data_IF_234853250536
#
_entry.id   IF_234853250536
#
_cell.length_a   1.000
_cell.length_b   1.000
_cell.length_c   1.000
_cell.angle_alpha   90.00
_cell.angle_beta   90.00
_cell.angle_gamma   90.00
#
_symmetry.space_group_name_H-M   'P 1'
#
loop_
_entity.id
_entity.type
_entity.pdbx_description
1 polymer ?
#
# COMPACT_ATOMS: atom_id res chain seq x y z
N UNK A 1 -4.85 -1.58 23.10
CA UNK A 1 -5.33 -1.33 21.26
C UNK A 1 -5.31 -2.85 20.50
N UNK A 2 -6.36 -2.81 19.90
CA UNK A 2 -6.13 -4.60 19.71
C UNK A 2 -5.70 -4.57 17.85
N UNK A 3 -4.87 -4.94 17.10
CA UNK A 3 -4.52 -5.02 15.51
C UNK A 3 -5.49 -6.26 14.75
N UNK A 4 -6.23 -6.00 14.05
CA UNK A 4 -6.94 -6.95 13.35
C UNK A 4 -6.51 -6.99 11.75
N UNK A 5 -6.53 -8.34 11.40
CA UNK A 5 -6.02 -8.75 10.32
C UNK A 5 -6.94 -9.05 9.08
N UNK A 6 -6.60 -8.77 8.05
CA UNK A 6 -7.64 -9.19 7.11
C UNK A 6 -8.45 -10.12 6.39
N UNK A 7 -7.65 -11.05 6.94
CA UNK A 7 -7.92 -12.19 7.11
C UNK A 7 -8.91 -12.76 7.82
N UNK A 8 -9.07 -11.98 8.62
CA UNK A 8 -10.27 -12.42 10.21
C UNK A 8 -11.24 -11.46 10.09
N UNK A 9 -12.49 -12.01 10.27
CA UNK A 9 -13.91 -11.85 9.64
C UNK A 9 -15.02 -12.03 10.53
N UNK A 10 -15.91 -11.57 10.93
CA UNK A 10 -17.15 -12.02 11.33
C UNK A 10 -17.62 -13.33 11.69
N UNK A 11 -17.99 -13.57 12.86
CA UNK A 11 -17.98 -14.95 13.43
C UNK A 11 -16.78 -15.80 14.08
N UNK A 12 -15.49 -14.86 13.82
CA UNK A 12 -14.33 -15.25 14.96
C UNK A 12 -14.28 -14.75 16.09
N UNK A 13 -14.50 -15.94 17.50
CA UNK A 13 -15.07 -15.54 18.57
C UNK A 13 -13.91 -14.59 19.11
N UNK A 14 -12.90 -14.02 18.80
CA UNK A 14 -12.46 -12.87 19.48
C UNK A 14 -12.71 -11.56 18.69
N UNK A 15 -12.78 -11.45 17.62
CA UNK A 15 -13.96 -10.10 16.94
C UNK A 15 -14.87 -10.11 17.45
N UNK A 16 -15.85 -11.10 17.73
CA UNK A 16 -17.40 -10.78 18.12
C UNK A 16 -17.17 -10.54 19.67
N UNK A 17 -16.51 -10.96 20.67
CA UNK A 17 -16.07 -10.99 22.11
C UNK A 17 -15.12 -9.17 22.10
N UNK A 18 -14.29 -8.95 20.95
CA UNK A 18 -13.74 -7.57 20.83
C UNK A 18 -15.02 -6.38 20.49
N UNK A 19 -15.89 -6.65 19.96
CA UNK A 19 -17.20 -6.10 19.69
C UNK A 19 -18.11 -5.77 20.97
N UNK A 20 -17.89 -6.32 21.66
CA UNK A 20 -19.05 -6.51 22.48
C UNK A 20 -17.88 -5.46 23.66
N UNK A 21 -16.64 -5.13 23.57
CA UNK A 21 -16.23 -4.66 24.44
C UNK A 21 -15.61 -3.03 24.00
N UNK A 22 -16.90 -2.19 23.71
CA UNK A 22 -17.29 -1.07 23.07
C UNK A 22 -15.93 -0.26 23.59
N UNK A 23 -15.22 -0.25 25.11
CA UNK A 23 -13.67 0.64 25.39
C UNK A 23 -12.37 0.09 25.05
N UNK A 24 -12.56 -1.10 23.58
CA UNK A 24 -11.23 -1.21 23.71
C UNK A 24 -10.83 -0.80 22.06
N UNK A 25 -10.25 -0.18 21.92
CA UNK A 25 -10.01 0.64 20.26
C UNK A 25 -9.39 -0.81 19.71
N UNK A 26 -10.21 -0.58 18.45
CA UNK A 26 -9.36 -1.48 17.31
C UNK A 26 -8.68 -1.15 16.43
N UNK A 27 -7.87 -1.66 15.52
CA UNK A 27 -7.03 -1.08 14.09
C UNK A 27 -7.16 -1.56 13.18
N UNK A 28 -6.74 -1.66 11.98
CA UNK A 28 -6.39 -2.49 10.93
C UNK A 28 -5.08 -2.39 10.86
N UNK A 29 -3.78 -3.29 10.80
CA UNK A 29 -2.64 -3.13 10.42
C UNK A 29 -1.86 -2.34 9.95
N UNK A 30 -2.08 -1.71 8.30
CA UNK A 30 -2.41 -0.66 7.50
C UNK A 30 -2.37 0.52 8.21
N UNK A 31 -3.34 0.55 8.64
CA UNK A 31 -3.55 2.21 9.51
C UNK A 31 -3.03 2.16 10.70
N UNK A 32 -2.56 0.84 11.35
CA UNK A 32 -1.72 1.58 12.39
C UNK A 32 0.19 1.49 12.03
N UNK A 33 0.35 1.03 11.17
CA UNK A 33 1.13 0.65 10.36
C UNK A 33 1.55 2.36 10.31
N UNK A 34 0.92 2.85 9.56
CA UNK A 34 1.11 4.54 9.27
C UNK A 34 1.73 5.51 10.01
N UNK A 35 0.33 5.18 11.17
CA UNK A 35 0.36 5.53 12.61
C UNK A 35 1.96 5.80 13.41
N UNK A 36 2.78 4.22 13.39
CA UNK A 36 3.34 4.03 14.15
C UNK A 36 5.02 4.34 13.36
N UNK A 37 5.29 3.91 11.81
CA UNK A 37 5.77 3.58 11.47
C UNK A 37 6.65 4.45 10.18
N UNK A 38 5.38 5.25 9.44
CA UNK A 38 5.35 6.23 8.83
C UNK A 38 5.97 7.86 9.16
N UNK A 39 5.27 8.28 10.35
CA UNK A 39 5.49 9.52 10.67
C UNK A 39 7.16 9.90 10.50
N UNK A 40 7.10 11.08 9.85
CA UNK A 40 8.57 11.77 9.43
C UNK A 40 8.90 10.89 8.45
N UNK A 41 8.36 10.02 7.48
CA UNK A 41 9.47 9.37 6.68
C UNK A 41 8.95 9.68 5.33
N UNK A 42 9.35 9.54 4.52
CA UNK A 42 8.85 9.80 2.80
C UNK A 42 8.35 8.32 1.83
N UNK A 43 7.17 7.94 2.10
CA UNK A 43 6.42 6.32 2.06
C UNK A 43 6.68 6.39 0.05
N UNK A 44 7.08 6.18 -0.14
CA UNK A 44 7.38 5.18 -1.74
C UNK A 44 6.51 4.00 -2.03
N UNK A 45 5.31 4.00 -2.42
CA UNK A 45 4.64 3.23 -2.45
C UNK A 45 4.46 2.84 -4.06
N UNK A 46 4.51 1.18 -4.24
CA UNK A 46 4.56 0.80 -5.16
C UNK A 46 3.28 -0.04 -5.55
N UNK A 47 2.21 -0.07 -6.37
CA UNK A 47 1.17 -0.52 -6.55
C UNK A 47 0.92 -0.70 -7.98
N UNK A 48 0.12 -1.94 -8.50
CA UNK A 48 -0.91 -2.55 -9.91
C UNK A 48 -0.80 -4.03 -9.84
N UNK A 49 -1.33 -4.21 -11.03
CA UNK A 49 -1.74 -5.64 -10.30
C UNK A 49 -0.03 -6.94 -10.70
N UNK A 50 0.53 -6.32 -11.10
CA UNK A 50 1.50 -7.30 -11.69
C UNK A 50 3.24 -6.43 -11.31
N UNK A 51 3.61 -7.10 -10.99
CA UNK A 51 5.51 -6.67 -10.60
C UNK A 51 6.00 -5.55 -9.44
N UNK A 52 4.58 -5.23 -8.34
CA UNK A 52 4.74 -4.87 -7.16
C UNK A 52 5.94 -5.06 -6.33
N UNK A 53 6.22 -6.68 -6.24
CA UNK A 53 7.21 -7.04 -5.22
C UNK A 53 8.76 -6.55 -6.08
N UNK A 54 8.99 -6.87 -7.01
CA UNK A 54 9.81 -6.61 -8.00
C UNK A 54 10.31 -5.38 -8.04
N UNK A 55 9.04 -4.13 -8.36
CA UNK A 55 10.05 -3.22 -8.02
C UNK A 55 9.89 -2.50 -6.97
N UNK A 56 8.98 -2.94 -5.86
CA UNK A 56 9.70 -2.21 -4.12
C UNK A 56 10.99 -2.94 -3.88
N UNK A 57 11.07 -4.13 -4.40
CA UNK A 57 12.50 -4.89 -4.13
C UNK A 57 13.64 -3.94 -4.89
N UNK A 58 13.53 -4.10 -5.92
CA UNK A 58 14.51 -2.74 -6.80
C UNK A 58 15.05 -1.50 -6.43
N UNK A 59 13.24 -0.85 -6.24
CA UNK A 59 13.65 0.45 -5.60
C UNK A 59 14.45 0.41 -4.10
N UNK A 60 13.93 -0.23 -3.41
CA UNK A 60 14.10 -0.48 -1.45
C UNK A 60 15.83 -0.78 -1.91
N UNK A 61 16.85 -1.74 -2.73
CA UNK A 61 17.97 -2.12 -2.99
C UNK A 61 18.54 -0.77 -3.01
N UNK A 62 18.06 -0.55 -4.96
CA UNK A 62 18.76 1.14 -5.25
C UNK A 62 19.22 2.11 -4.14
N UNK A 63 17.73 2.48 -3.27
CA UNK A 63 17.83 3.42 -2.29
C UNK A 63 19.02 2.87 -1.60
N UNK A 64 19.15 1.67 -1.10
CA UNK A 64 20.42 1.43 -0.29
C UNK A 64 21.82 1.05 -0.76
N UNK A 65 21.80 0.93 -2.31
CA UNK A 65 23.35 1.14 -2.46
C UNK A 65 23.62 2.36 -2.59
N UNK A 66 22.53 2.89 -2.85
CA UNK A 66 22.56 4.70 -2.88
C UNK A 66 23.21 5.56 -1.48
N UNK A 67 23.19 4.58 0.01
CA UNK A 67 23.49 4.97 0.95
C UNK A 67 22.82 6.15 1.89
N UNK A 68 21.00 5.67 1.37
CA UNK A 68 20.07 6.21 1.88
C UNK A 68 19.31 5.60 2.75
N UNK A 69 19.59 4.17 3.77
CA UNK A 69 18.93 3.28 4.43
C UNK A 69 17.78 3.59 4.70
N UNK A 70 16.52 2.81 3.31
CA UNK A 70 15.55 2.75 3.34
C UNK A 70 15.33 1.91 4.37
N UNK A 71 13.41 2.56 5.21
CA UNK A 71 12.64 0.82 5.70
C UNK A 71 12.13 0.71 4.52
N UNK A 72 11.59 -0.86 4.67
CA UNK A 72 10.68 -1.02 3.06
C UNK A 72 9.58 -2.05 4.05
N UNK A 73 8.42 -2.54 3.67
CA UNK A 73 7.67 -3.68 3.68
C UNK A 73 7.32 -4.24 2.08
N UNK A 74 7.76 -5.56 2.31
CA UNK A 74 7.33 -6.11 0.36
C UNK A 74 6.82 -7.57 1.32
N UNK A 75 5.78 -7.56 0.55
CA UNK A 75 5.24 -9.32 0.43
C UNK A 75 6.26 -10.19 -0.15
N UNK A 76 6.40 -11.40 0.36
CA UNK A 76 7.43 -12.37 0.05
C UNK A 76 9.25 -12.56 1.35
N UNK A 77 9.83 -12.71 0.66
CA UNK A 77 11.57 -12.73 0.68
C UNK A 77 11.94 -12.67 -0.34
N UNK A 78 12.44 -11.18 -0.60
CA UNK A 78 13.17 -10.51 -1.66
C UNK A 78 14.99 -11.12 -1.51
N UNK A 79 15.49 -11.27 -2.90
CA UNK A 79 16.37 -12.64 -2.91
C UNK A 79 17.62 -11.37 -2.66
N UNK A 80 17.60 -10.06 -3.48
CA UNK A 80 18.21 -8.77 -2.72
C UNK A 80 18.79 -8.34 -1.38
N UNK A 81 17.70 -8.46 -0.61
CA UNK A 81 17.13 -7.88 0.11
C UNK A 81 17.79 -8.80 1.57
N UNK A 82 17.87 -8.54 2.86
CA UNK A 82 18.17 -9.66 3.81
C UNK A 82 16.85 -9.96 4.49
N UNK A 83 16.00 -9.56 4.13
CA UNK A 83 14.69 -9.94 4.98
C UNK A 83 12.89 -9.00 3.68
N UNK A 84 12.00 -9.58 3.92
CA UNK A 84 10.79 -8.53 3.55
C UNK A 84 10.55 -7.36 4.31
N UNK A 85 11.49 -7.08 5.34
CA UNK A 85 10.87 -5.94 5.90
C UNK A 85 11.86 -4.96 6.97
N UNK A 86 12.31 -4.06 6.81
CA UNK A 86 13.52 -3.02 7.30
C UNK A 86 12.90 -2.24 7.71
N UNK A 87 13.45 -1.58 9.21
CA UNK A 87 13.01 -0.26 9.62
C UNK A 87 13.79 0.71 9.07
N UNK A 88 15.09 0.28 8.32
CA UNK A 88 16.13 1.83 8.10
C UNK A 88 16.09 2.91 8.99
N UNK A 89 16.83 3.86 8.85
CA UNK A 89 17.33 5.09 9.37
C UNK A 89 16.93 6.35 8.75
N UNK A 90 16.96 6.12 7.32
CA UNK A 90 16.50 7.17 6.36
C UNK A 90 14.97 7.61 6.19
N UNK A 91 14.73 8.23 5.75
CA UNK A 91 13.50 9.30 5.09
C UNK A 91 12.65 8.17 4.19
N UNK A 92 13.31 7.42 3.47
CA UNK A 92 12.76 6.97 2.55
C UNK A 92 12.10 5.91 3.01
N UNK A 93 10.93 5.21 2.43
CA UNK A 93 10.50 3.64 2.97
C UNK A 93 9.51 3.46 1.87
N UNK A 94 10.54 2.24 1.19
CA UNK A 94 9.17 1.39 0.55
C UNK A 94 8.03 0.72 0.52
N UNK A 95 7.06 0.45 0.47
CA UNK A 95 5.87 -0.17 0.83
C UNK A 95 5.48 -1.07 -0.74
N UNK A 96 5.20 -2.04 -0.51
CA UNK A 96 4.48 -2.68 -1.23
C UNK A 96 2.95 -2.71 -1.37
N UNK A 97 2.35 -1.87 -2.40
CA UNK A 97 1.00 -1.28 -2.05
C UNK A 97 0.10 -2.35 -2.61
N UNK A 98 -0.83 -2.84 -2.02
CA UNK A 98 -1.31 -4.18 -1.67
C UNK A 98 -2.81 -3.46 -2.18
N UNK A 99 -3.46 -3.75 -3.02
CA UNK A 99 -5.20 -3.59 -3.62
C UNK A 99 -6.24 -4.24 -2.38
N UNK A 100 -5.80 -5.03 -1.69
CA UNK A 100 -6.95 -5.99 -1.35
C UNK A 100 -7.10 -5.10 0.16
N UNK A 101 -8.24 -5.66 0.68
CA UNK A 101 -9.25 -4.68 2.07
C UNK A 101 -8.20 -4.72 2.77
N UNK A 102 -8.01 -4.16 4.02
CA UNK A 102 -7.24 -3.09 5.20
C UNK A 102 -7.93 -4.66 6.34
N UNK A 103 -9.36 -5.03 6.23
CA UNK A 103 -9.68 -5.55 7.67
C UNK A 103 -11.13 -5.58 7.04
N UNK A 104 -12.32 -6.42 8.12
CA UNK A 104 -13.48 -6.69 7.53
C UNK A 104 -14.27 -5.78 7.92
N UNK A 105 -14.12 -4.30 8.70
CA UNK A 105 -14.66 -3.46 9.07
C UNK A 105 -13.90 -1.92 8.49
N UNK A 106 -13.02 -2.16 7.53
CA UNK A 106 -12.73 -1.34 6.62
C UNK A 106 -12.15 -1.61 5.43
N UNK A 107 -13.01 -1.57 4.02
CA UNK A 107 -13.01 -2.62 2.94
C UNK A 107 -12.07 -1.57 1.78
N UNK A 108 -11.27 -0.03 2.31
CA UNK A 108 -10.45 0.29 1.33
C UNK A 108 -9.06 -0.27 0.90
N UNK A 109 -8.23 -0.25 0.02
CA UNK A 109 -7.45 -0.87 -0.30
C UNK A 109 -6.53 -0.55 1.07
N UNK A 110 -5.41 -1.49 1.28
CA UNK A 110 -4.25 -0.74 2.52
C UNK A 110 -3.63 0.35 1.63
N UNK A 111 -3.03 -0.10 0.50
CA UNK A 111 -2.48 1.38 0.23
C UNK A 111 -2.38 2.45 0.34
N UNK A 112 -4.33 2.75 0.63
CA UNK A 112 -4.35 4.29 1.13
C UNK A 112 -3.99 4.59 2.19
N UNK A 113 -4.17 3.88 3.33
CA UNK A 113 -3.54 3.84 4.51
C UNK A 113 -2.17 4.20 4.48
N UNK A 114 -1.14 3.69 3.19
CA UNK A 114 0.08 4.53 3.41
C UNK A 114 0.48 6.06 3.20
N UNK A 115 -0.37 6.83 2.43
CA UNK A 115 -0.53 8.22 1.98
C UNK A 115 0.99 8.10 1.49
N UNK A 116 1.16 8.01 0.13
CA UNK A 116 2.25 7.84 -0.49
C UNK A 116 3.02 9.70 -0.83
N UNK A 117 4.03 9.20 -0.41
CA UNK A 117 4.72 11.01 -1.64
C UNK A 117 5.13 10.75 -2.42
N UNK A 118 5.83 8.93 -3.04
CA UNK A 118 6.00 9.22 -3.90
C UNK A 118 5.02 7.75 -4.49
N UNK A 119 3.94 8.07 -5.71
CA UNK A 119 3.08 6.51 -5.83
C UNK A 119 3.56 6.07 -7.26
N UNK A 120 3.67 5.01 -7.35
CA UNK A 120 4.68 3.94 -8.47
C UNK A 120 2.71 3.21 -8.91
N UNK A 121 2.92 3.23 -10.20
CA UNK A 121 1.94 2.52 -10.67
C UNK A 121 2.07 1.43 -12.06
N UNK A 122 2.64 0.42 -11.61
CA UNK A 122 3.02 -0.33 -12.71
C UNK A 122 2.20 -1.15 -13.86
N UNK A 123 1.07 -1.34 -13.64
CA UNK A 123 0.39 -1.73 -14.38
C UNK A 123 -0.97 -2.35 -14.16
N UNK A 124 -2.77 -1.71 -14.77
CA UNK A 124 -3.59 -2.28 -14.31
C UNK A 124 -4.83 -3.37 -15.24
N UNK A 125 -4.50 -4.53 -15.11
CA UNK A 125 -5.29 -5.52 -15.53
C UNK A 125 -6.83 -6.04 -14.20
N UNK A 126 -7.51 -6.24 -15.05
CA UNK A 126 -8.58 -7.41 -14.22
C UNK A 126 -8.38 -8.31 -13.59
N UNK A 127 -8.13 -8.27 -12.30
CA UNK A 127 -7.61 -9.26 -11.69
C UNK A 127 -8.47 -9.35 -10.10
N UNK A 128 -8.06 -10.61 -9.17
CA UNK A 128 -9.26 -10.50 -7.69
C UNK A 128 -10.46 -10.13 -8.03
N UNK A 129 -11.14 -10.91 -8.96
CA UNK A 129 -12.30 -11.37 -9.03
C UNK A 129 -13.14 -11.63 -7.60
N UNK A 130 -12.67 -11.69 -6.56
CA UNK A 130 -12.97 -11.82 -5.33
C UNK A 130 -13.18 -10.68 -4.36
N UNK A 131 -12.54 -9.55 -4.93
CA UNK A 131 -13.00 -8.18 -4.47
C UNK A 131 -12.99 -7.21 -5.44
N UNK A 132 -12.79 -7.12 -6.33
CA UNK A 132 -13.42 -6.54 -7.97
C UNK A 132 -14.82 -7.24 -9.11
N UNK A 133 -15.11 -6.48 -9.20
CA UNK A 133 -16.25 -7.01 -10.39
C UNK A 133 -15.91 -7.03 -11.48
N UNK A 134 -15.28 -5.67 -11.85
CA UNK A 134 -14.89 -5.59 -13.24
C UNK A 134 -13.39 -4.89 -12.87
N UNK A 135 -12.92 -4.26 -14.43
CA UNK A 135 -11.69 -3.45 -14.50
C UNK A 135 -11.81 -1.82 -14.27
N UNK A 136 -13.09 -1.35 -14.34
CA UNK A 136 -13.76 0.01 -13.54
C UNK A 136 -13.49 0.05 -12.01
N UNK A 137 -13.77 -0.85 -11.52
CA UNK A 137 -13.68 -0.98 -10.13
C UNK A 137 -12.27 -0.94 -9.66
N UNK A 138 -11.46 -1.67 -10.14
CA UNK A 138 -10.10 -1.64 -9.99
C UNK A 138 -9.39 -0.10 -10.29
N UNK A 139 -9.74 0.09 -11.58
CA UNK A 139 -9.35 1.74 -11.85
C UNK A 139 -10.06 2.69 -10.68
N UNK A 140 -11.06 2.49 -10.40
CA UNK A 140 -11.98 3.08 -9.18
C UNK A 140 -10.92 3.18 -7.75
N UNK A 141 -10.28 1.96 -7.70
CA UNK A 141 -9.60 2.00 -6.45
C UNK A 141 -8.31 2.44 -6.23
N UNK A 142 -7.54 2.74 -8.13
CA UNK A 142 -6.45 3.41 -8.39
C UNK A 142 -6.11 4.84 -8.25
N UNK A 143 -7.68 5.21 -8.87
CA UNK A 143 -7.77 6.71 -8.80
C UNK A 143 -8.00 7.15 -7.31
N UNK A 144 -8.86 6.53 -6.40
CA UNK A 144 -8.62 6.96 -5.03
C UNK A 144 -7.01 6.68 -4.07
N UNK A 145 -6.21 6.18 -4.74
CA UNK A 145 -4.54 5.79 -4.79
C UNK A 145 -4.26 7.17 -4.68
N UNK A 146 -4.07 7.43 -5.95
CA UNK A 146 -3.50 8.74 -6.60
C UNK A 146 -4.21 9.56 -6.12
N UNK A 147 -5.62 9.89 -5.67
CA UNK A 147 -5.88 11.09 -5.36
C UNK A 147 -5.13 11.34 -4.02
N UNK A 148 -4.84 11.04 -2.71
CA UNK A 148 -4.04 10.85 -1.58
C UNK A 148 -2.63 11.35 -1.46
N UNK A 149 -1.86 11.35 -3.09
CA UNK A 149 -0.49 11.90 -3.09
C UNK A 149 -0.89 13.29 -2.85
N UNK A 150 0.43 13.74 -2.38
CA UNK A 150 0.47 15.69 -2.24
C UNK A 150 0.80 16.07 -3.21
N UNK A 151 0.29 17.74 -3.30
CA UNK A 151 0.66 18.36 -4.62
C UNK A 151 2.20 18.66 -4.49
N UNK A 152 3.05 18.19 -3.70
CA UNK A 152 4.57 17.97 -3.31
C UNK A 152 5.11 16.66 -3.58
N UNK A 153 4.27 15.73 -3.99
CA UNK A 153 4.40 14.06 -4.72
C UNK A 153 5.08 14.28 -5.55
N UNK A 154 4.84 12.79 -5.89
CA UNK A 154 5.08 12.13 -7.43
C UNK A 154 4.17 11.05 -7.29
N UNK A 155 3.55 11.39 -8.84
CA UNK A 155 3.19 9.89 -9.58
C UNK A 155 3.64 9.18 -10.42
N UNK A 156 4.58 8.08 -10.35
CA UNK A 156 4.87 7.89 -11.43
C UNK A 156 4.25 6.38 -12.40
N UNK A 157 4.08 6.75 -13.69
CA UNK A 157 2.90 5.53 -14.20
C UNK A 157 3.56 4.93 -15.35
N UNK A 158 3.43 3.69 -15.51
CA UNK A 158 3.77 3.34 -16.76
C UNK A 158 2.71 3.59 -18.08
N UNK A 159 3.55 4.25 -18.76
CA UNK A 159 3.00 5.11 -20.22
C UNK A 159 2.55 4.03 -20.94
N UNK A 160 2.72 2.87 -21.21
CA UNK A 160 2.76 2.19 -21.96
C UNK A 160 1.36 1.34 -21.66
N UNK A 161 0.95 1.10 -20.57
CA UNK A 161 -0.04 0.52 -20.07
C UNK A 161 -1.87 1.56 -20.26
N UNK A 162 -2.39 1.15 -20.97
CA UNK A 162 -3.77 1.80 -21.78
C UNK A 162 -4.67 1.95 -20.37
N UNK A 163 -4.80 1.21 -19.50
CA UNK A 163 -5.57 1.15 -18.44
C UNK A 163 -4.75 2.09 -17.28
N UNK A 164 -3.58 2.14 -16.89
CA UNK A 164 -3.55 3.19 -16.26
C UNK A 164 -2.94 4.59 -16.70
N UNK A 165 -2.74 5.09 -18.09
CA UNK A 165 -3.14 6.16 -18.87
C UNK A 165 -4.44 6.39 -18.76
N UNK A 166 -5.74 5.58 -18.62
CA UNK A 166 -6.86 6.16 -18.06
C UNK A 166 -6.93 7.21 -16.74
N UNK A 167 -6.18 6.91 -16.04
CA UNK A 167 -6.43 7.40 -14.80
C UNK A 167 -5.78 8.92 -14.73
N UNK A 168 -5.17 9.26 -15.77
CA UNK A 168 -4.48 10.06 -16.44
C UNK A 168 -5.20 11.15 -17.22
N UNK A 169 -5.29 12.67 -16.99
CA UNK A 169 -4.15 13.35 -16.11
C UNK A 169 -4.98 13.86 -14.56
N UNK A 170 -4.44 13.57 -13.95
CA UNK A 170 -4.40 14.36 -12.41
C UNK A 170 -3.73 15.41 -12.14
N UNK A 171 -4.60 16.38 -11.68
CA UNK A 171 -4.35 18.00 -11.77
C UNK A 171 -3.89 18.35 -10.52
N UNK A 172 -3.67 17.55 -9.25
CA UNK A 172 -3.05 18.25 -8.23
C UNK A 172 -1.54 17.50 -7.97
N UNK A 173 -0.61 16.49 -8.78
CA UNK A 173 0.45 16.13 -8.03
C UNK A 173 1.21 15.85 -9.70
N UNK A 174 2.56 15.46 -9.60
CA UNK A 174 3.49 16.09 -9.99
C UNK A 174 3.78 14.53 -11.19
#
# INVERSE_FOLDING_TARGET
>A
KVVVGNSISRGNKEVEWLLDQSLIPFVSLPALFHDLVLPDRCPVVVAGTHGKTTTSTLTAYLLKEAGSDPGWLIGGIPNDLPSGSALGKGKPFVIEGDEYDSAFFDKRSKFIHYRPQVAVVNNLEFDHADIFRDLEDVQRSFEHFLRIVPASGYILVNGDDVNVAALLPVSWSQ
#
